data_IF_551735434960
#
_entry.id   IF_551735434960
#
_cell.length_a   1.000
_cell.length_b   1.000
_cell.length_c   1.000
_cell.angle_alpha   90.00
_cell.angle_beta   90.00
_cell.angle_gamma   90.00
#
_symmetry.space_group_name_H-M   'P 1'
#
loop_
_entity.id
_entity.type
_entity.pdbx_description
1 polymer ?
#
# COMPACT_ATOMS: atom_id res chain seq x y z
N UNK A 1 -11.59 -1.44 -14.02
CA UNK A 1 -9.94 -2.07 -14.23
C UNK A 1 -9.56 -2.66 -12.80
N UNK A 2 -8.85 -4.46 -12.94
CA UNK A 2 -8.12 -4.70 -11.78
C UNK A 2 -7.33 -4.26 -11.11
N UNK A 3 -7.32 -3.77 -10.23
CA UNK A 3 -5.65 -3.47 -9.14
C UNK A 3 -5.74 -4.21 -7.53
N UNK A 4 -4.24 -4.59 -7.36
CA UNK A 4 -3.56 -4.80 -6.39
C UNK A 4 -3.13 -2.78 -6.06
N UNK A 5 -3.63 -3.47 -4.58
CA UNK A 5 -2.88 -2.31 -3.33
C UNK A 5 -1.95 -2.89 -3.01
N UNK A 6 -0.01 -2.41 -3.04
CA UNK A 6 0.90 -2.49 -1.87
C UNK A 6 1.09 -1.02 -1.41
N UNK A 7 0.53 -1.36 -0.25
CA UNK A 7 0.72 -0.02 0.54
C UNK A 7 1.28 -0.18 2.37
N UNK A 8 2.12 0.95 2.82
CA UNK A 8 2.37 1.13 3.78
C UNK A 8 1.64 1.74 5.15
N UNK A 9 0.57 1.31 4.37
CA UNK A 9 -0.84 2.62 5.60
C UNK A 9 -0.66 2.51 6.74
N UNK A 10 -0.97 3.73 7.86
CA UNK A 10 -1.11 4.07 9.24
C UNK A 10 -0.21 5.10 9.49
N UNK A 11 0.83 5.24 8.71
CA UNK A 11 1.89 6.61 8.94
C UNK A 11 1.31 7.85 8.55
N UNK A 12 0.98 8.38 7.56
CA UNK A 12 0.26 9.31 7.25
C UNK A 12 -0.66 9.12 6.54
N UNK A 13 -1.86 10.17 6.13
CA UNK A 13 -2.95 9.77 5.88
C UNK A 13 -3.42 9.32 3.97
N UNK A 14 -2.25 10.10 3.41
CA UNK A 14 -2.39 9.47 1.83
C UNK A 14 -2.96 8.13 1.33
N UNK A 15 -2.45 7.44 1.78
CA UNK A 15 -2.81 5.90 1.91
C UNK A 15 -3.91 5.46 2.07
N UNK A 16 -4.55 6.03 3.20
CA UNK A 16 -6.13 5.55 3.50
C UNK A 16 -6.74 6.39 2.79
N UNK A 17 -6.34 7.77 2.40
CA UNK A 17 -7.05 8.11 1.34
C UNK A 17 -7.12 7.71 -0.38
N UNK A 18 -6.23 7.15 -0.59
CA UNK A 18 -5.96 6.37 -2.04
C UNK A 18 -7.18 5.10 -1.58
N UNK A 19 -6.76 4.57 -0.61
CA UNK A 19 -7.77 3.25 -0.29
C UNK A 19 -9.23 3.74 -0.57
N UNK A 20 -9.38 4.80 -0.18
CA UNK A 20 -10.97 5.51 -0.17
C UNK A 20 -11.05 5.60 -1.14
N UNK A 21 -10.26 6.34 -1.90
CA UNK A 21 -11.24 6.68 -3.77
C UNK A 21 -11.25 5.41 -4.31
N UNK A 22 -10.20 4.51 -4.24
CA UNK A 22 -9.91 3.28 -5.11
C UNK A 22 -11.25 2.22 -4.70
N UNK A 23 -11.33 2.48 -3.59
CA UNK A 23 -12.69 1.26 -3.30
C UNK A 23 -14.06 1.67 -3.52
N UNK A 24 -14.59 3.28 -3.63
CA UNK A 24 -15.67 3.80 -3.91
C UNK A 24 -15.76 4.14 -5.67
N UNK A 25 -14.90 3.73 -6.66
CA UNK A 25 -14.74 3.96 -7.93
C UNK A 25 -15.66 2.83 -8.10
N UNK A 26 -16.43 2.68 -9.30
CA UNK A 26 -17.18 1.89 -9.83
C UNK A 26 -16.20 0.96 -10.90
N UNK A 27 -15.42 2.20 -11.57
CA UNK A 27 -14.77 0.98 -12.71
C UNK A 27 -13.19 0.35 -12.27
N UNK A 28 -13.32 0.81 -10.73
CA UNK A 28 -12.59 -0.12 -10.24
C UNK A 28 -12.34 -1.69 -9.50
N UNK A 29 -12.06 -2.71 -10.27
CA UNK A 29 -12.51 -3.69 -9.25
C UNK A 29 -10.97 -3.95 -8.38
N UNK A 30 -11.08 -3.85 -7.10
CA UNK A 30 -9.95 -4.28 -6.17
C UNK A 30 -9.94 -5.66 -6.43
N UNK A 31 -8.75 -6.11 -6.57
CA UNK A 31 -8.63 -7.64 -6.40
C UNK A 31 -7.84 -7.85 -4.88
N UNK A 32 -7.54 -6.86 -4.33
CA UNK A 32 -7.37 -7.28 -3.17
C UNK A 32 -6.05 -6.38 -2.59
N UNK A 33 -5.69 -6.31 -1.29
CA UNK A 33 -4.53 -4.96 -0.88
C UNK A 33 -2.96 -6.21 0.00
N UNK A 34 -2.45 -6.02 -0.18
CA UNK A 34 -1.25 -6.46 0.52
C UNK A 34 -0.68 -5.29 1.11
N UNK A 35 -0.15 -5.24 2.82
CA UNK A 35 0.87 -4.07 3.40
C UNK A 35 2.68 -4.75 3.52
N UNK A 36 3.07 -3.48 3.65
CA UNK A 36 4.21 -4.00 3.90
C UNK A 36 5.01 -3.09 4.36
N UNK A 37 6.64 -3.17 5.04
CA UNK A 37 6.92 -2.11 5.98
C UNK A 37 6.84 -2.43 7.52
N UNK A 38 7.68 -2.35 8.25
CA UNK A 38 7.91 -2.57 9.88
C UNK A 38 6.34 -3.59 10.06
N UNK A 39 5.69 -3.07 10.87
CA UNK A 39 4.68 -3.87 11.53
C UNK A 39 3.23 -3.98 10.21
N UNK A 40 3.65 -4.54 9.11
CA UNK A 40 2.96 -4.82 8.53
C UNK A 40 1.33 -5.65 8.45
N UNK A 41 1.81 -6.28 9.34
CA UNK A 41 0.66 -7.23 9.68
C UNK A 41 -0.64 -6.14 10.80
N UNK A 42 -0.09 -5.50 11.37
CA UNK A 42 -1.32 -4.36 12.07
C UNK A 42 -1.60 -3.18 11.20
N UNK A 43 -0.82 -3.19 10.07
CA UNK A 43 -1.60 -2.46 8.77
C UNK A 43 -2.36 -2.90 7.88
N UNK A 44 -2.34 -4.19 7.51
CA UNK A 44 -3.15 -4.99 7.10
C UNK A 44 -4.83 -5.07 8.05
N UNK A 45 -4.44 -5.03 9.27
CA UNK A 45 -5.56 -4.70 10.08
C UNK A 45 -6.41 -3.52 10.01
N UNK A 46 -5.54 -2.60 10.08
CA UNK A 46 -6.00 -1.16 9.49
C UNK A 46 -6.78 -1.22 8.59
N UNK A 47 -6.71 -1.72 7.04
CA UNK A 47 -7.08 -2.11 5.93
C UNK A 47 -8.28 -2.61 6.03
N UNK A 48 -8.35 -4.10 6.55
CA UNK A 48 -9.77 -4.80 7.19
C UNK A 48 -10.62 -4.08 7.92
N UNK A 49 -9.80 -2.81 8.98
CA UNK A 49 -11.12 -2.15 9.00
C UNK A 49 -11.56 -0.52 8.41
N UNK A 50 -10.77 -0.80 7.56
CA UNK A 50 -11.14 0.60 6.86
C UNK A 50 -12.09 -0.34 5.55
N UNK A 51 -11.80 -1.03 4.96
CA UNK A 51 -12.32 -1.32 3.94
C UNK A 51 -14.07 -2.72 4.84
N UNK A 52 -13.99 -2.59 5.68
CA UNK A 52 -15.04 -2.60 6.47
C UNK A 52 -16.29 -1.80 6.70
N UNK A 53 -15.78 -0.69 7.03
CA UNK A 53 -16.09 0.75 7.35
C UNK A 53 -17.03 1.30 5.85
N UNK A 54 -16.31 0.60 4.62
CA UNK A 54 -16.39 1.31 3.22
C UNK A 54 -17.74 -0.02 2.82
N UNK A 55 -17.94 -0.76 3.31
CA UNK A 55 -18.97 -1.93 3.60
C UNK A 55 -18.14 -3.13 2.43
N UNK A 56 -16.87 -3.29 2.27
CA UNK A 56 -16.55 -4.31 1.14
C UNK A 56 -15.73 -5.03 2.41
N UNK A 57 -16.33 -6.02 3.42
CA UNK A 57 -15.04 -6.74 4.20
C UNK A 57 -14.73 -7.93 3.41
N UNK A 58 -15.26 -8.28 2.29
CA UNK A 58 -14.90 -9.33 1.52
C UNK A 58 -13.57 -9.47 0.70
N UNK A 59 -13.09 -7.83 0.64
CA UNK A 59 -11.61 -7.45 -0.04
C UNK A 59 -10.73 -7.95 0.24
N UNK A 60 -9.79 -9.59 -0.05
CA UNK A 60 -8.73 -10.09 0.18
C UNK A 60 -7.90 -8.63 0.83
N UNK A 61 -6.89 -9.27 2.13
CA UNK A 61 -5.84 -8.66 2.38
C UNK A 61 -5.14 -9.38 3.07
N UNK A 62 -3.73 -9.49 2.79
CA UNK A 62 -2.42 -9.97 3.31
C UNK A 62 -1.46 -9.18 3.55
N UNK A 63 -1.12 -9.40 4.94
CA UNK A 63 0.45 -8.91 5.33
C UNK A 63 1.47 -9.35 4.41
N UNK A 64 2.38 -8.53 3.94
CA UNK A 64 3.49 -9.01 3.20
C UNK A 64 4.36 -8.42 4.74
N UNK A 65 5.80 -8.42 4.00
CA UNK A 65 7.14 -8.21 4.55
C UNK A 65 7.36 -6.69 5.17
N UNK A 66 7.20 -7.21 6.40
CA UNK A 66 7.75 -5.67 7.32
C UNK A 66 9.56 -5.68 7.07
N UNK A 67 9.99 -6.47 6.81
CA UNK A 67 11.46 -6.13 6.36
C UNK A 67 11.90 -5.94 5.35
N UNK A 68 12.72 -5.10 5.45
CA UNK A 68 13.61 -4.46 3.35
C UNK A 68 14.08 -5.93 3.29
N UNK A 69 14.59 -5.88 1.93
CA UNK A 69 15.44 -6.65 1.32
C UNK A 69 17.28 -6.36 1.58
N UNK A 70 17.00 -5.19 1.55
CA UNK A 70 18.36 -4.70 2.73
C UNK A 70 18.90 -4.62 3.96
N UNK A 71 19.75 -3.77 4.46
CA UNK A 71 20.25 -3.28 5.87
C UNK A 71 19.52 -1.64 5.86
N UNK A 72 18.12 -1.41 7.01
CA UNK A 72 17.84 -0.43 6.95
C UNK A 72 18.71 0.13 8.30
N UNK A 73 19.45 0.97 8.55
CA UNK A 73 20.53 1.76 9.36
C UNK A 73 19.73 2.70 10.18
N UNK A 74 18.46 3.10 10.05
CA UNK A 74 17.90 4.37 10.97
C UNK A 74 16.64 4.56 11.81
N UNK A 75 15.97 3.83 11.74
CA UNK A 75 14.60 3.52 12.50
C UNK A 75 14.89 2.58 13.58
N UNK A 76 14.23 2.80 14.44
CA UNK A 76 13.61 2.29 15.74
C UNK A 76 12.04 1.67 15.32
N UNK A 77 12.53 0.10 14.84
CA UNK A 77 11.47 -0.54 14.46
C UNK A 77 9.97 -0.74 15.30
N UNK A 78 10.12 -0.16 16.33
CA UNK A 78 9.58 -0.23 17.67
C UNK A 78 8.55 0.94 17.49
N UNK A 79 8.51 2.24 16.59
CA UNK A 79 7.34 3.01 16.77
C UNK A 79 6.62 3.21 15.36
N UNK A 80 5.95 2.36 15.54
CA UNK A 80 4.50 2.25 14.36
C UNK A 80 3.20 3.55 14.17
N UNK A 81 3.36 4.15 13.88
CA UNK A 81 2.90 5.63 13.67
C UNK A 81 1.22 5.18 13.26
N UNK A 82 0.62 4.46 14.07
CA UNK A 82 -0.45 3.98 13.38
C UNK A 82 -1.66 4.81 14.14
N UNK A 83 -2.00 6.23 13.62
CA UNK A 83 -3.02 6.61 13.76
C UNK A 83 -4.15 6.09 14.20
N UNK A 84 -5.18 6.39 15.00
CA UNK A 84 -6.44 5.66 15.88
C UNK A 84 -6.28 4.19 15.25
N UNK A 85 -5.42 3.22 16.32
CA UNK A 85 -4.99 1.91 16.53
C UNK A 85 -6.17 1.72 17.32
N UNK A 86 -7.20 2.14 17.89
CA UNK A 86 -7.76 1.32 19.11
C UNK A 86 -9.05 0.77 18.15
N UNK A 87 -9.29 -0.67 18.63
CA UNK A 87 -9.65 -1.74 18.17
C UNK A 87 -9.18 -2.46 17.48
N UNK A 88 -7.97 -2.43 16.31
CA UNK A 88 -7.24 -2.97 15.63
C UNK A 88 -6.98 -4.52 15.61
N UNK A 89 -6.83 -5.08 17.01
CA UNK A 89 -6.80 -6.08 17.56
C UNK A 89 -7.77 -7.17 17.91
N UNK A 90 -9.40 -6.41 17.06
CA UNK A 90 -10.35 -7.55 16.96
C UNK A 90 -10.10 -8.78 16.07
N UNK A 91 -10.62 -9.37 15.84
CA UNK A 91 -10.67 -10.67 15.16
C UNK A 91 -11.16 -10.44 13.96
N UNK A 92 -12.10 -9.77 13.81
CA UNK A 92 -12.91 -9.25 12.43
C UNK A 92 -11.85 -8.58 11.87
N UNK A 93 -10.87 -7.94 12.08
CA UNK A 93 -9.87 -7.24 11.38
C UNK A 93 -8.50 -7.98 10.80
N UNK A 94 -8.68 -8.96 11.23
CA UNK A 94 -7.05 -10.02 10.67
C UNK A 94 -7.45 -10.30 9.14
N UNK A 95 -6.00 -10.10 8.64
CA UNK A 95 -5.62 -10.91 7.65
C UNK A 95 -5.88 -12.23 7.60
N UNK A 96 -5.60 -12.73 5.69
CA UNK A 96 -5.82 -13.83 5.49
C UNK A 96 -4.84 -14.40 5.77
N UNK A 97 -3.47 -14.19 6.44
CA UNK A 97 -2.22 -14.61 6.14
C UNK A 97 -2.48 -14.64 7.86
N UNK A 98 -1.01 -15.06 8.49
CA UNK A 98 -0.77 -15.17 10.43
C UNK A 98 0.46 -14.62 9.66
N UNK A 99 0.77 -14.37 11.47
CA UNK A 99 1.86 -13.48 11.42
C UNK A 99 3.58 -14.51 10.98
N UNK A 100 4.22 -14.11 10.37
CA UNK A 100 5.49 -15.48 9.54
C UNK A 100 4.91 -16.16 8.78
N UNK A 101 4.16 -15.95 8.10
CA UNK A 101 3.19 -16.24 6.65
C UNK A 101 3.31 -15.00 5.07
N UNK A 102 4.30 -13.92 5.85
CA UNK A 102 4.36 -12.62 4.47
C UNK A 102 5.00 -13.40 3.34
N UNK A 103 5.01 -14.80 3.26
CA UNK A 103 5.09 -14.95 1.51
C UNK A 103 3.84 -15.13 1.51
N UNK A 104 2.69 -15.50 1.68
CA UNK A 104 1.25 -15.80 0.87
C UNK A 104 1.14 -14.48 0.50
N UNK A 105 1.24 -13.39 0.99
CA UNK A 105 1.17 -11.89 0.20
C UNK A 105 1.97 -12.04 -1.23
N UNK A 106 3.43 -12.72 -1.30
CA UNK A 106 3.60 -12.59 -2.82
C UNK A 106 3.01 -13.69 -3.47
N UNK A 107 2.57 -14.72 -3.10
CA UNK A 107 1.78 -15.90 -3.72
C UNK A 107 0.84 -15.11 -4.54
N UNK A 108 0.14 -14.59 -3.58
CA UNK A 108 -1.15 -13.82 -3.92
C UNK A 108 -0.55 -12.72 -4.92
N UNK A 109 -0.12 -11.57 -5.18
CA UNK A 109 0.47 -10.94 -6.38
C UNK A 109 0.50 -11.81 -7.69
N UNK A 110 1.89 -12.92 -7.18
CA UNK A 110 2.32 -13.34 -8.70
C UNK A 110 0.64 -14.32 -9.37
N UNK A 111 0.24 -14.77 -8.31
CA UNK A 111 -1.22 -15.72 -8.10
C UNK A 111 -1.89 -14.68 -9.77
N UNK A 112 -2.10 -13.53 -8.79
CA UNK A 112 -3.24 -12.54 -9.77
C UNK A 112 -2.02 -11.98 -10.84
N UNK A 113 -0.77 -11.94 -10.85
CA UNK A 113 -0.37 -11.15 -11.79
C UNK A 113 -0.30 -12.86 -13.09
N UNK A 114 -0.39 -13.84 -13.09
CA UNK A 114 -0.57 -14.78 -13.51
C UNK A 114 -1.89 -15.19 -14.37
N UNK A 115 -2.97 -15.08 -13.46
CA UNK A 115 -4.11 -14.79 -14.05
C UNK A 115 -4.56 -13.93 -15.12
N UNK A 116 -4.62 -12.79 -14.24
CA UNK A 116 -4.82 -10.97 -15.44
C UNK A 116 -3.56 -10.69 -15.72
N UNK A 117 -2.36 -10.76 -15.99
CA UNK A 117 -1.29 -10.23 -16.75
C UNK A 117 -1.82 -8.62 -17.05
N UNK A 118 -1.70 -8.39 -18.59
CA UNK A 118 -1.85 -6.90 -18.63
C UNK A 118 -3.25 -6.29 -18.42
N UNK A 119 -4.56 -7.35 -17.64
CA UNK A 119 -5.45 -6.37 -17.62
C UNK A 119 -5.27 -5.87 -15.56
N UNK A 120 -4.15 -6.54 -15.04
CA UNK A 120 -3.62 -5.96 -13.61
C UNK A 120 -3.13 -4.85 -13.33
N UNK A 121 -3.59 -3.75 -12.84
CA UNK A 121 -2.36 -2.68 -12.46
C UNK A 121 -2.10 -3.13 -10.93
N UNK A 122 -0.77 -3.34 -10.85
CA UNK A 122 -0.26 -2.85 -9.38
C UNK A 122 0.24 -1.54 -8.45
N UNK A 123 -0.68 -1.34 -7.71
CA UNK A 123 -0.36 0.12 -7.36
C UNK A 123 0.65 -0.13 -5.77
N UNK A 124 1.71 0.45 -6.05
CA UNK A 124 2.89 0.14 -4.91
C UNK A 124 2.84 1.76 -3.99
N UNK A 125 2.52 1.72 -2.99
CA UNK A 125 2.42 3.35 -2.37
C UNK A 125 3.16 3.33 -1.69
N UNK A 126 3.62 1.92 -0.70
CA UNK A 126 5.24 2.20 0.00
C UNK A 126 6.19 1.45 -0.42
N UNK A 127 6.94 1.15 0.56
CA UNK A 127 8.31 0.38 0.08
C UNK A 127 8.07 -0.88 -0.82
N UNK A 128 8.80 -0.92 -1.66
CA UNK A 128 8.96 -1.69 -2.99
C UNK A 128 9.27 -3.62 -2.87
N UNK A 129 9.38 -3.60 -1.15
CA UNK A 129 9.84 -5.23 -1.14
C UNK A 129 9.28 -5.94 -1.16
N UNK A 130 7.68 -5.98 -1.17
CA UNK A 130 6.51 -6.99 -1.53
C UNK A 130 7.22 -7.15 -3.19
N UNK A 131 6.76 -5.88 -3.92
CA UNK A 131 7.06 -6.31 -5.48
C UNK A 131 8.10 -6.54 -5.90
N UNK A 132 9.54 -6.49 -5.52
CA UNK A 132 10.42 -7.05 -5.65
C UNK A 132 10.53 -8.22 -5.72
N UNK A 133 9.71 -9.03 -4.05
CA UNK A 133 9.89 -10.45 -4.13
C UNK A 133 9.16 -11.16 -4.88
N UNK A 134 7.51 -10.66 -5.72
CA UNK A 134 7.31 -10.78 -6.56
C UNK A 134 7.63 -11.43 -7.74
N UNK A 135 8.93 -9.87 -8.43
CA UNK A 135 9.70 -10.26 -9.74
C UNK A 135 10.33 -11.48 -9.52
N UNK A 136 10.93 -11.80 -8.21
CA UNK A 136 12.03 -12.94 -7.72
C UNK A 136 11.73 -13.76 -8.14
N UNK A 137 10.22 -14.00 -7.44
CA UNK A 137 9.54 -14.95 -7.45
C UNK A 137 8.51 -16.12 -8.59
N UNK A 138 8.42 -15.02 -9.97
CA UNK A 138 7.94 -15.17 -10.96
C UNK A 138 8.08 -13.38 -12.10
N UNK A 139 9.14 -13.42 -12.73
CA UNK A 139 9.80 -12.27 -13.44
C UNK A 139 8.77 -12.23 -14.65
N UNK A 140 8.35 -13.50 -15.41
CA UNK A 140 7.83 -13.42 -16.24
C UNK A 140 6.37 -13.52 -16.27
N UNK A 141 5.54 -13.32 -14.85
CA UNK A 141 4.46 -13.07 -14.83
C UNK A 141 4.30 -11.79 -14.32
N UNK A 142 5.42 -10.97 -13.95
CA UNK A 142 5.33 -9.50 -13.35
C UNK A 142 5.50 -8.63 -14.47
N UNK A 143 6.22 -9.48 -15.50
CA UNK A 143 6.30 -8.51 -16.80
C UNK A 143 5.37 -8.10 -17.68
N UNK A 144 4.19 -8.64 -17.16
CA UNK A 144 2.99 -9.17 -18.06
C UNK A 144 2.07 -7.56 -17.34
N UNK A 145 2.25 -7.18 -15.75
CA UNK A 145 1.35 -6.30 -15.50
C UNK A 145 1.79 -5.02 -15.70
N UNK A 146 0.87 -3.95 -15.73
CA UNK A 146 1.49 -2.52 -15.26
C UNK A 146 1.14 -1.94 -14.13
N UNK A 147 2.59 -1.53 -14.09
CA UNK A 147 3.10 -1.16 -12.23
C UNK A 147 3.44 -0.14 -12.49
N UNK A 148 2.42 0.40 -11.24
CA UNK A 148 2.52 2.25 -11.08
C UNK A 148 2.54 2.20 -9.73
N UNK A 149 3.70 3.34 -9.11
CA UNK A 149 4.40 3.20 -7.75
C UNK A 149 4.53 4.69 -7.63
N UNK A 150 4.05 4.89 -6.09
CA UNK A 150 4.61 5.97 -5.78
C UNK A 150 6.13 6.14 -5.31
N UNK A 151 6.84 6.59 -5.65
CA UNK A 151 8.49 6.59 -5.12
C UNK A 151 9.52 7.08 -6.08
N UNK A 152 10.66 7.89 -5.75
CA UNK A 152 12.13 8.29 -6.40
C UNK A 152 11.65 10.16 -5.99
N UNK A 153 12.29 10.46 -6.95
CA UNK A 153 12.71 11.94 -7.14
C UNK A 153 13.03 12.42 -8.51
N UNK A 154 12.89 12.92 -9.41
CA UNK A 154 13.30 12.88 -10.50
C UNK A 154 13.50 14.11 -11.35
N UNK A 155 13.75 15.22 -10.29
CA UNK A 155 13.67 16.52 -10.91
C UNK A 155 14.53 17.10 -10.13
N UNK A 156 15.42 16.44 -8.75
CA UNK A 156 15.68 17.41 -7.70
C UNK A 156 16.73 15.89 -7.25
N UNK A 157 18.16 16.36 -6.51
CA UNK A 157 18.73 15.47 -5.72
C UNK A 157 17.94 15.42 -4.10
N UNK A 158 17.30 14.56 -4.07
CA UNK A 158 16.22 14.01 -3.30
C UNK A 158 16.05 12.52 -3.09
N UNK A 159 16.44 11.69 -1.98
CA UNK A 159 16.12 10.92 -1.37
C UNK A 159 14.56 10.65 -0.83
N UNK A 160 13.86 10.00 -1.80
CA UNK A 160 12.79 9.23 -1.39
C UNK A 160 12.49 8.50 -0.16
N UNK A 161 11.36 8.61 0.47
CA UNK A 161 10.94 7.45 1.48
C UNK A 161 10.90 6.55 1.35
N UNK A 162 10.31 5.77 0.24
CA UNK A 162 9.90 4.92 -0.05
C UNK A 162 10.98 3.94 -0.56
N UNK A 163 11.73 4.81 -1.44
CA UNK A 163 12.91 4.06 -2.04
C UNK A 163 13.85 4.11 -1.17
N UNK A 164 14.11 5.02 0.23
CA UNK A 164 15.00 4.86 0.93
C UNK A 164 14.85 3.92 1.81
N UNK A 165 13.59 3.86 2.44
CA UNK A 165 12.82 2.39 3.08
C UNK A 165 13.75 0.92 2.42
N UNK A 166 13.63 0.85 1.20
CA UNK A 166 14.16 -0.54 0.65
C UNK A 166 14.95 -0.31 -0.93
N UNK A 167 15.90 0.24 -0.55
CA UNK A 167 16.84 1.20 -2.07
C UNK A 167 17.01 -0.81 -2.64
N UNK A 168 17.56 -1.70 -2.35
CA UNK A 168 17.57 -3.21 -3.22
C UNK A 168 16.32 -3.45 -3.62
N UNK A 169 15.26 -3.29 -2.89
CA UNK A 169 13.68 -3.58 -3.70
C UNK A 169 13.55 -2.56 -4.82
N UNK A 170 13.89 -1.32 -5.05
CA UNK A 170 13.87 -0.34 -5.58
C UNK A 170 14.63 -0.61 -6.71
N UNK A 171 16.04 -0.98 -6.42
CA UNK A 171 16.68 -0.89 -7.31
C UNK A 171 16.71 -2.19 -8.80
N UNK A 172 15.67 -3.16 -7.78
CA UNK A 172 15.32 -4.61 -8.44
C UNK A 172 14.14 -4.59 -9.38
N UNK A 173 12.94 -3.69 -8.61
CA UNK A 173 12.22 -3.11 -9.56
C UNK A 173 12.40 -2.75 -11.15
N UNK A 174 13.31 -0.88 -10.55
CA UNK A 174 13.39 -0.33 -11.41
C UNK A 174 14.36 -1.78 -12.86
N UNK A 175 15.15 -2.21 -12.40
CA UNK A 175 15.57 -3.05 -13.26
C UNK A 175 15.07 -3.84 -14.19
N UNK A 176 14.23 -4.26 -13.37
CA UNK A 176 13.13 -5.58 -14.38
C UNK A 176 12.06 -5.21 -14.71
N UNK A 177 11.09 -4.59 -14.12
CA UNK A 177 9.63 -4.13 -14.73
C UNK A 177 9.96 -3.49 -16.00
N UNK A 178 8.83 -3.88 -16.97
CA UNK A 178 8.54 -3.63 -17.79
C UNK A 178 7.65 -2.22 -18.34
N UNK A 179 7.04 -2.36 -17.67
CA UNK A 179 5.64 -1.05 -17.76
C UNK A 179 5.46 -0.56 -16.32
N UNK A 180 6.58 0.06 -16.11
CA UNK A 180 6.71 0.92 -15.01
C UNK A 180 6.41 1.97 -15.32
N UNK A 181 5.33 2.76 -14.46
CA UNK A 181 5.13 4.15 -13.93
C UNK A 181 5.55 4.72 -12.82
N UNK A 182 6.43 5.70 -12.45
CA UNK A 182 7.08 6.16 -11.26
C UNK A 182 6.65 7.41 -11.01
N UNK A 183 5.87 7.70 -10.01
CA UNK A 183 5.10 9.14 -9.59
C UNK A 183 6.20 9.53 -8.11
N UNK A 184 7.39 10.52 -8.26
CA UNK A 184 7.93 10.89 -7.57
C UNK A 184 7.42 11.89 -6.63
N UNK A 185 7.98 12.10 -5.35
CA UNK A 185 7.93 13.38 -4.40
C UNK A 185 7.86 14.44 -5.18
N UNK A 186 8.34 14.52 -6.20
CA UNK A 186 8.55 16.18 -7.01
C UNK A 186 7.15 16.25 -7.53
N UNK A 187 6.21 15.62 -7.84
CA UNK A 187 5.08 15.40 -8.58
C UNK A 187 3.94 15.30 -6.82
N UNK A 188 4.15 14.44 -6.33
CA UNK A 188 3.26 14.31 -5.10
C UNK A 188 3.14 15.74 -4.26
N UNK A 189 3.98 15.78 -3.76
CA UNK A 189 4.19 17.38 -2.78
C UNK A 189 3.82 18.66 -3.29
N UNK A 190 3.15 18.83 -4.52
CA UNK A 190 2.55 19.44 -5.48
C UNK A 190 0.76 19.22 -5.33
N UNK A 191 0.63 17.70 -5.00
CA UNK A 191 -0.88 17.69 -4.57
C UNK A 191 -1.08 18.03 -3.19
N UNK A 192 -1.62 18.86 -2.56
CA UNK A 192 -2.46 19.33 -1.74
C UNK A 192 -4.03 19.45 -1.43
N UNK A 193 -4.80 19.01 -0.22
CA UNK A 193 -5.67 19.49 0.00
C UNK A 193 -5.68 20.61 0.69
N UNK A 194 -6.82 21.64 -0.36
CA UNK A 194 -7.23 23.01 0.54
C UNK A 194 -7.56 22.88 1.62
N UNK A 195 -7.50 24.08 2.63
CA UNK A 195 -8.43 24.51 3.53
C UNK A 195 -9.83 23.84 3.56
N UNK A 196 -10.59 24.44 2.55
CA UNK A 196 -11.77 23.97 1.90
C UNK A 196 -12.46 22.47 2.38
N UNK A 197 -11.42 21.77 1.46
CA UNK A 197 -11.45 20.54 0.86
C UNK A 197 -11.09 19.25 2.50
N UNK A 198 -10.42 20.00 3.12
CA UNK A 198 -10.39 19.53 4.88
C UNK A 198 -11.58 19.79 5.60
N UNK A 199 -11.96 21.29 5.14
CA UNK A 199 -13.22 21.21 5.97
C UNK A 199 -14.54 19.86 5.82
N UNK A 200 -14.26 19.67 4.33
CA UNK A 200 -15.27 18.82 3.44
C UNK A 200 -15.34 17.79 4.53
N UNK A 201 -14.12 16.33 5.12
CA UNK A 201 -13.58 15.31 5.68
C UNK A 201 -14.20 16.05 7.03
N UNK A 202 -14.31 16.77 7.65
CA UNK A 202 -15.10 17.12 8.61
C UNK A 202 -16.76 16.90 8.91
N UNK A 203 -17.32 17.14 7.72
CA UNK A 203 -18.72 16.94 8.01
C UNK A 203 -19.37 15.60 7.39
N UNK A 204 -18.40 14.53 6.94
CA UNK A 204 -18.35 13.29 6.68
C UNK A 204 -18.97 12.59 8.05
N UNK A 205 -19.94 12.49 8.43
CA UNK A 205 -20.37 11.64 10.21
C UNK A 205 -20.72 10.29 9.83
N UNK A 206 -20.28 9.45 8.58
CA UNK A 206 -20.34 7.87 8.42
C UNK A 206 -19.29 7.29 9.19
N UNK A 207 -19.03 6.17 9.61
CA UNK A 207 -18.50 5.35 10.53
C UNK A 207 -16.93 5.59 9.81
N UNK A 208 -16.84 5.70 8.62
CA UNK A 208 -15.69 5.84 7.52
C UNK A 208 -15.17 7.12 7.83
N UNK A 209 -15.95 7.75 7.49
CA UNK A 209 -15.57 9.49 7.78
C UNK A 209 -15.60 9.94 9.43
N UNK A 210 -15.90 9.53 10.44
CA UNK A 210 -15.55 9.75 11.60
C UNK A 210 -14.22 9.18 11.85
N UNK A 211 -13.88 7.81 11.27
CA UNK A 211 -12.34 6.73 11.73
C UNK A 211 -11.35 7.76 10.60
N UNK A 212 -11.70 8.18 9.84
CA UNK A 212 -10.52 9.03 8.74
C UNK A 212 -10.73 10.02 9.27
N UNK A 213 -10.91 10.71 9.92
CA UNK A 213 -10.68 12.60 10.55
C UNK A 213 -10.23 12.39 12.04
N UNK A 214 -9.70 10.91 12.41
CA UNK A 214 -9.32 10.70 13.80
C UNK A 214 -8.07 10.13 13.11
N UNK A 215 -7.97 9.63 12.19
CA UNK A 215 -6.83 9.30 11.39
C UNK A 215 -5.53 11.11 11.04
N UNK A 216 -6.37 12.30 10.90
CA UNK A 216 -6.48 13.03 10.42
C UNK A 216 -5.33 14.33 11.56
N UNK A 217 -6.22 13.77 12.63
CA UNK A 217 -5.94 14.54 14.17
C UNK A 217 -4.78 14.17 14.69
#
# INVERSE_FOLDING_TARGET
KKIIIDTDIGDDIDDLIALEYLAKRPDVELIGITTVWMNSFLRARMVKKVLSLLGKPDIPVYAGYGTPLGSFHHIHLDEIFCQAVDDLNKEKYSPLNQPGHEEEAIDFIVNAARKYGDQLTILGIGPLTNIAKAIEKDEEAMKRVHLHIMGGCFFRPFVEWNIECDYLAAEKVFAKALDLVAVGVDVTEKTTFSKNSQDVFHLDHTPYGQYRNRCIE
#
